data_IF_483197928791
#
_entry.id   IF_483197928791
#
_cell.length_a   1.000
_cell.length_b   1.000
_cell.length_c   1.000
_cell.angle_alpha   90.00
_cell.angle_beta   90.00
_cell.angle_gamma   90.00
#
_symmetry.space_group_name_H-M   'P 1'
#
loop_
_entity.id
_entity.type
_entity.pdbx_description
1 polymer ?
#
# COMPACT_ATOMS: atom_id res chain seq x y z
N UNK A 1 28.95 23.26 4.96
CA UNK A 1 28.23 23.59 5.78
C UNK A 1 27.49 22.54 5.60
N UNK A 2 27.78 21.35 6.50
CA UNK A 2 27.47 20.01 6.39
C UNK A 2 25.86 20.19 7.71
N UNK A 3 24.65 20.13 6.65
CA UNK A 3 23.41 20.63 7.69
C UNK A 3 23.12 18.77 7.84
N UNK A 4 23.55 18.55 9.25
CA UNK A 4 23.22 17.49 10.09
C UNK A 4 21.60 17.51 10.55
N UNK A 5 20.58 17.11 9.70
CA UNK A 5 19.33 16.90 9.96
C UNK A 5 19.02 15.15 10.17
N UNK A 6 19.46 15.54 11.96
CA UNK A 6 18.90 14.50 12.42
C UNK A 6 17.03 14.88 12.52
N UNK A 7 16.53 13.58 11.55
CA UNK A 7 15.22 13.66 11.18
C UNK A 7 14.75 12.67 12.51
N UNK A 8 13.65 14.03 13.57
CA UNK A 8 13.48 13.03 14.67
C UNK A 8 12.29 12.95 13.89
N UNK A 9 12.03 11.35 14.22
CA UNK A 9 10.61 10.68 13.74
C UNK A 9 9.57 11.14 14.82
N UNK A 10 9.04 12.49 13.99
CA UNK A 10 7.58 12.80 14.88
C UNK A 10 6.49 13.36 13.67
N UNK A 11 5.56 12.66 14.12
CA UNK A 11 4.44 13.23 13.17
C UNK A 11 4.15 15.04 12.64
N UNK A 12 4.66 15.16 11.25
CA UNK A 12 4.46 15.93 11.34
C UNK A 12 2.82 16.48 11.68
N UNK A 13 2.49 17.90 12.14
CA UNK A 13 1.43 18.12 12.68
C UNK A 13 0.50 18.61 11.55
N UNK A 14 -0.96 18.37 11.15
CA UNK A 14 -2.08 18.96 10.58
C UNK A 14 -1.54 20.38 10.16
N UNK A 15 -0.48 20.99 10.04
CA UNK A 15 -0.17 22.60 10.04
C UNK A 15 -0.40 22.77 8.24
N UNK A 16 -1.44 23.93 8.44
CA UNK A 16 -2.27 24.53 7.04
C UNK A 16 -1.23 24.99 5.94
N UNK A 17 0.08 24.13 5.91
CA UNK A 17 0.51 25.32 4.37
C UNK A 17 1.16 24.25 3.23
N UNK A 18 1.48 23.60 3.87
CA UNK A 18 1.55 22.58 2.17
C UNK A 18 0.42 21.67 1.46
N UNK A 19 0.33 22.42 0.51
CA UNK A 19 -1.28 21.90 -0.53
C UNK A 19 -0.92 20.17 -0.49
N UNK A 20 -1.64 19.51 0.22
CA UNK A 20 -1.86 18.68 0.60
C UNK A 20 -1.27 17.25 -1.00
N UNK A 21 -2.15 18.08 -2.19
CA UNK A 21 -1.72 17.55 -3.49
C UNK A 21 -0.95 18.43 -3.91
N UNK A 22 0.34 18.16 -3.34
CA UNK A 22 1.52 19.00 -4.33
C UNK A 22 2.90 18.18 -3.67
N UNK A 23 3.74 17.78 -4.62
CA UNK A 23 4.46 16.80 -3.99
C UNK A 23 5.85 17.65 -3.52
N UNK A 24 6.29 17.24 -2.67
CA UNK A 24 6.97 17.54 -1.97
C UNK A 24 8.41 18.02 -2.37
N UNK A 25 9.03 16.92 -3.20
CA UNK A 25 10.28 17.06 -4.03
C UNK A 25 9.86 17.97 -5.26
N UNK A 26 9.00 17.55 -6.26
CA UNK A 26 8.80 18.08 -7.71
C UNK A 26 8.19 19.34 -7.72
N UNK A 27 7.45 19.63 -6.74
CA UNK A 27 6.47 20.82 -6.71
C UNK A 27 4.97 20.16 -7.39
N UNK A 28 5.08 19.04 -8.04
CA UNK A 28 3.72 18.76 -9.22
C UNK A 28 2.60 18.60 -8.49
N UNK A 29 1.27 19.62 -8.53
CA UNK A 29 0.32 19.49 -7.88
C UNK A 29 -0.83 17.62 -8.60
N UNK A 30 -1.30 17.31 -7.54
CA UNK A 30 -1.96 16.46 -7.94
C UNK A 30 -2.89 16.89 -8.45
N UNK A 31 -4.44 16.50 -9.48
CA UNK A 31 -5.56 16.78 -9.77
C UNK A 31 -6.82 15.76 -9.40
N UNK A 32 -7.70 15.87 -8.59
CA UNK A 32 -8.91 14.87 -8.10
C UNK A 32 -9.82 14.91 -8.95
N UNK A 33 -10.77 13.80 -8.94
CA UNK A 33 -11.75 13.76 -10.09
C UNK A 33 -12.80 13.77 -8.80
N UNK A 34 -14.59 13.81 -9.02
CA UNK A 34 -15.94 13.61 -8.25
C UNK A 34 -15.57 12.27 -7.25
N UNK A 35 -15.03 11.83 -7.70
CA UNK A 35 -14.68 10.24 -6.71
C UNK A 35 -13.38 9.99 -6.09
N UNK A 36 -13.06 11.05 -5.74
CA UNK A 36 -11.33 11.19 -4.74
C UNK A 36 -10.56 10.61 -5.50
N UNK A 37 -10.92 10.24 -6.94
CA UNK A 37 -9.93 9.43 -7.79
C UNK A 37 -8.54 10.58 -8.74
N UNK A 38 -7.32 10.53 -8.43
CA UNK A 38 -6.27 10.93 -8.73
C UNK A 38 -5.87 11.40 -10.24
N UNK A 39 -7.03 12.23 -11.03
CA UNK A 39 -7.07 12.62 -12.52
C UNK A 39 -5.84 13.29 -13.17
N UNK A 40 -5.18 13.75 -12.75
CA UNK A 40 -3.49 14.04 -13.44
C UNK A 40 -2.75 14.30 -11.91
N UNK A 41 -0.87 14.23 -12.81
CA UNK A 41 -0.46 14.38 -11.99
C UNK A 41 0.38 15.97 -12.77
N UNK A 42 0.32 17.00 -12.17
CA UNK A 42 0.66 17.70 -13.10
C UNK A 42 0.02 17.96 -14.44
N UNK A 43 0.86 17.58 -15.75
CA UNK A 43 -0.10 17.47 -17.01
C UNK A 43 -0.01 15.96 -17.47
N UNK A 44 -0.11 15.00 -16.27
CA UNK A 44 -0.02 13.63 -16.87
C UNK A 44 -1.41 12.97 -16.07
N UNK A 45 -2.04 13.36 -17.22
CA UNK A 45 -3.22 12.47 -16.90
C UNK A 45 -3.39 10.60 -15.86
N UNK A 46 -3.97 10.44 -15.41
CA UNK A 46 -4.12 8.98 -14.47
C UNK A 46 -5.80 8.66 -14.72
N UNK A 47 -6.05 7.19 -14.89
CA UNK A 47 -6.93 6.73 -14.89
C UNK A 47 -7.25 4.95 -13.93
N UNK A 48 -8.39 4.97 -13.72
CA UNK A 48 -8.72 3.92 -12.50
C UNK A 48 -9.83 3.04 -12.60
N UNK A 49 -9.70 1.83 -12.51
CA UNK A 49 -11.23 1.11 -12.89
C UNK A 49 -11.98 1.60 -11.31
N UNK A 50 -13.41 1.65 -11.44
CA UNK A 50 -13.94 1.74 -10.64
C UNK A 50 -14.40 3.54 -9.93
N UNK A 51 -14.24 3.27 -8.08
CA UNK A 51 -14.15 4.30 -7.89
C UNK A 51 -13.21 4.56 -6.57
N UNK A 52 -12.24 5.51 -6.72
CA UNK A 52 -10.62 5.93 -5.65
C UNK A 52 -9.71 5.48 -7.03
N UNK A 53 -8.83 5.17 -5.96
CA UNK A 53 -7.47 4.62 -6.78
C UNK A 53 -6.72 3.23 -6.75
N UNK A 54 -7.63 2.53 -6.17
CA UNK A 54 -7.02 0.86 -6.08
C UNK A 54 -6.45 0.46 -7.24
N UNK A 55 -7.44 0.65 -8.22
CA UNK A 55 -7.34 -0.27 -9.88
C UNK A 55 -6.53 0.72 -10.63
N UNK A 56 -5.25 1.30 -10.69
CA UNK A 56 -4.87 2.04 -11.48
C UNK A 56 -5.03 1.43 -13.21
N UNK A 57 -5.58 2.16 -14.10
CA UNK A 57 -5.59 1.76 -15.27
C UNK A 57 -4.16 2.39 -16.64
N UNK A 58 -4.02 3.59 -16.11
CA UNK A 58 -3.32 4.36 -16.82
C UNK A 58 -2.66 5.60 -16.13
N UNK A 59 -1.17 6.15 -16.38
CA UNK A 59 -0.64 7.28 -15.92
C UNK A 59 -0.12 7.89 -17.27
N UNK A 60 -0.50 8.93 -17.92
CA UNK A 60 -0.06 9.44 -19.10
C UNK A 60 0.34 7.69 -20.38
N UNK A 61 1.38 7.64 -21.03
CA UNK A 61 1.25 6.47 -21.60
C UNK A 61 1.76 5.61 -21.08
N UNK A 62 1.79 4.90 -19.86
CA UNK A 62 1.72 3.81 -19.27
C UNK A 62 0.61 3.31 -19.17
N UNK A 63 0.69 1.74 -19.20
CA UNK A 63 -0.70 1.47 -18.70
C UNK A 63 -0.02 0.33 -17.66
N UNK A 64 -1.35 0.05 -16.94
CA UNK A 64 -1.19 -0.85 -15.58
C UNK A 64 -2.09 -2.26 -15.91
N UNK A 65 -2.10 -3.24 -14.95
CA UNK A 65 -2.62 -4.37 -14.86
C UNK A 65 -2.49 -4.57 -13.70
N UNK A 66 -3.78 -4.95 -12.78
CA UNK A 66 -3.45 -5.23 -11.12
C UNK A 66 -4.05 -6.47 -11.35
N UNK A 67 -3.52 -7.64 -10.62
CA UNK A 67 -4.15 -8.56 -9.64
C UNK A 67 -4.68 -8.41 -8.28
N UNK A 68 -4.91 -9.60 -7.61
CA UNK A 68 -5.67 -9.40 -5.95
C UNK A 68 -4.60 -8.86 -5.28
N UNK A 69 -3.34 -8.66 -5.61
CA UNK A 69 -1.84 -8.43 -4.69
C UNK A 69 -1.34 -6.87 -5.23
N UNK A 70 -2.18 -6.13 -5.92
CA UNK A 70 -1.86 -4.99 -6.61
C UNK A 70 -1.37 -5.21 -8.02
N UNK A 71 -0.73 -4.01 -8.62
CA UNK A 71 -0.32 -4.08 -9.71
C UNK A 71 1.00 -5.08 -9.97
N UNK A 72 0.47 -5.65 -11.35
CA UNK A 72 1.05 -7.29 -11.67
C UNK A 72 2.22 -7.20 -13.13
N UNK A 73 1.66 -6.06 -13.48
CA UNK A 73 2.11 -5.99 -15.00
C UNK A 73 2.19 -4.18 -15.19
N UNK A 74 3.48 -3.51 -15.70
CA UNK A 74 3.52 -2.35 -16.17
C UNK A 74 3.76 -2.02 -17.84
N UNK A 75 3.27 -1.52 -18.40
CA UNK A 75 3.86 -1.37 -19.81
C UNK A 75 3.79 0.18 -20.26
N UNK A 76 4.69 0.35 -21.10
CA UNK A 76 5.12 1.37 -21.27
C UNK A 76 5.74 1.68 -22.72
N UNK A 77 4.91 1.97 -23.99
CA UNK A 77 5.54 1.66 -25.50
C UNK A 77 5.74 -0.05 -25.80
N UNK A 78 6.80 -0.30 -25.88
CA UNK A 78 6.67 -1.83 -26.25
C UNK A 78 7.62 -2.51 -24.77
N UNK A 79 7.77 -1.68 -24.07
CA UNK A 79 8.47 -2.36 -22.81
C UNK A 79 7.65 -2.52 -21.73
N UNK A 80 7.61 -3.91 -22.04
CA UNK A 80 7.01 -4.82 -20.35
C UNK A 80 7.58 -4.88 -19.48
N UNK A 81 6.92 -4.83 -17.47
CA UNK A 81 7.45 -5.43 -16.55
C UNK A 81 6.48 -6.04 -16.38
N UNK A 82 6.97 -7.60 -15.82
CA UNK A 82 6.10 -8.20 -14.81
C UNK A 82 6.41 -8.39 -13.61
N UNK A 83 5.81 -8.14 -13.15
CA UNK A 83 5.97 -8.50 -11.16
C UNK A 83 5.26 -9.39 -10.61
N UNK A 84 6.30 -10.32 -9.72
CA UNK A 84 6.04 -11.49 -9.15
C UNK A 84 6.13 -11.22 -7.95
N UNK A 85 4.80 -11.31 -7.05
CA UNK A 85 4.59 -11.19 -5.35
C UNK A 85 4.22 -12.30 -4.69
N UNK A 86 4.64 -13.04 -3.20
CA UNK A 86 4.29 -14.26 -2.48
C UNK A 86 2.80 -13.92 -2.19
N UNK A 87 2.21 -15.39 -1.72
CA UNK A 87 1.28 -14.82 -1.18
C UNK A 87 0.46 -14.07 -0.29
N UNK A 88 1.74 -13.84 0.05
CA UNK A 88 1.75 -12.64 1.29
C UNK A 88 1.53 -11.29 0.77
N UNK A 89 1.76 -10.99 -0.40
CA UNK A 89 1.68 -9.72 -0.90
C UNK A 89 3.27 -9.01 -0.77
N UNK A 90 4.34 -9.87 -0.57
CA UNK A 90 5.59 -9.40 -0.61
C UNK A 90 6.34 -9.07 -2.23
N UNK A 91 7.00 -8.44 -2.56
CA UNK A 91 7.82 -7.93 -3.68
C UNK A 91 8.43 -9.19 -3.86
N UNK A 92 8.91 -10.44 -4.97
CA UNK A 92 9.69 -11.38 -5.21
C UNK A 92 10.20 -11.04 -6.44
N UNK A 93 9.68 -10.41 -7.20
CA UNK A 93 11.09 -10.42 -8.19
C UNK A 93 10.10 -9.57 -9.33
N UNK A 94 10.81 -9.32 -10.38
CA UNK A 94 10.32 -8.76 -11.72
C UNK A 94 10.30 -9.65 -12.77
N UNK A 95 10.41 -9.47 -14.31
CA UNK A 95 11.00 -9.66 -15.77
C UNK A 95 10.56 -8.45 -16.25
N UNK A 96 11.65 -8.22 -16.67
CA UNK A 96 11.70 -6.73 -18.15
C UNK A 96 13.07 -7.31 -18.87
N UNK A 97 12.36 -8.06 -19.77
CA UNK A 97 13.29 -8.82 -21.28
C UNK A 97 14.12 -10.03 -20.01
N UNK A 98 14.37 -10.14 -18.92
CA UNK A 98 15.41 -10.68 -18.12
C UNK A 98 14.58 -11.30 -16.50
N UNK A 99 14.69 -12.29 -15.75
CA UNK A 99 14.15 -11.98 -14.39
C UNK A 99 15.27 -11.53 -13.30
N UNK A 100 14.83 -10.64 -12.96
CA UNK A 100 15.37 -10.47 -11.23
C UNK A 100 14.66 -10.84 -9.97
N UNK A 101 15.14 -11.31 -8.97
CA UNK A 101 15.00 -11.50 -8.11
C UNK A 101 15.20 -10.51 -6.93
N UNK A 102 14.35 -10.39 -6.08
CA UNK A 102 14.31 -9.18 -5.13
C UNK A 102 14.71 -9.88 -3.62
N UNK A 103 15.86 -8.75 -2.66
CA UNK A 103 15.77 -9.05 -1.39
C UNK A 103 15.33 -8.25 -0.87
N UNK A 104 14.95 -8.27 0.09
CA UNK A 104 13.89 -7.55 0.87
C UNK A 104 14.20 -6.66 2.52
N UNK A 105 14.10 -5.92 2.87
CA UNK A 105 13.69 -5.66 4.23
C UNK A 105 13.30 -6.16 5.22
N UNK A 106 12.27 -6.23 6.64
CA UNK A 106 11.94 -6.58 7.33
C UNK A 106 10.33 -6.03 7.33
N UNK A 107 10.37 -4.55 6.23
CA UNK A 107 8.79 -4.05 5.73
C UNK A 107 8.80 -4.83 4.49
N UNK A 108 9.30 -5.58 3.81
CA UNK A 108 9.44 -5.87 2.19
C UNK A 108 9.82 -4.49 1.09
N UNK A 109 10.72 -4.10 2.07
CA UNK A 109 10.98 -2.65 0.85
C UNK A 109 12.04 -3.33 -0.10
N UNK A 110 12.30 -3.06 -0.83
CA UNK A 110 13.31 -3.83 -1.99
C UNK A 110 14.79 -3.42 -1.72
N UNK A 111 15.87 -3.57 -1.05
CA UNK A 111 17.14 -3.30 -0.63
C UNK A 111 18.04 -3.59 -1.52
N UNK A 112 17.84 -4.93 -2.29
CA UNK A 112 18.75 -5.80 -3.58
C UNK A 112 18.20 -6.31 -4.51
N UNK A 113 18.74 -6.27 -5.81
CA UNK A 113 18.42 -6.69 -6.94
C UNK A 113 19.76 -8.18 -7.80
N UNK A 114 18.91 -9.42 -7.75
CA UNK A 114 20.06 -10.42 -8.21
C UNK A 114 19.57 -10.62 -9.70
N UNK A 115 20.34 -10.58 -10.31
CA UNK A 115 20.58 -11.38 -11.91
C UNK A 115 19.80 -12.96 -11.90
N UNK A 116 19.15 -13.51 -12.85
CA UNK A 116 19.09 -14.78 -13.04
C UNK A 116 20.34 -15.78 -12.92
N UNK A 117 21.21 -15.24 -13.17
CA UNK A 117 22.43 -16.04 -12.93
C UNK A 117 23.02 -15.87 -11.33
N UNK A 118 22.47 -15.24 -10.52
CA UNK A 118 23.07 -15.10 -8.89
C UNK A 118 23.84 -13.67 -9.07
N UNK A 119 24.00 -12.85 -9.67
CA UNK A 119 24.76 -11.66 -9.89
C UNK A 119 23.99 -10.40 -9.48
N UNK A 120 24.73 -9.82 -8.55
CA UNK A 120 23.89 -8.64 -7.82
C UNK A 120 24.62 -7.40 -8.94
N UNK A 121 23.23 -6.27 -8.72
CA UNK A 121 23.06 -5.68 -9.62
C UNK A 121 22.88 -4.23 -8.62
N UNK A 122 22.50 -4.33 -7.46
CA UNK A 122 22.05 -3.03 -7.01
C UNK A 122 21.00 -2.89 -6.10
N UNK A 123 20.81 -1.96 -5.46
CA UNK A 123 19.49 -1.89 -4.80
C UNK A 123 19.45 -0.39 -4.29
N UNK A 124 18.67 -0.52 -3.06
CA UNK A 124 18.42 0.72 -2.50
C UNK A 124 18.65 0.74 -0.92
N UNK A 125 19.15 2.16 -0.06
CA UNK A 125 18.69 2.12 0.76
C UNK A 125 17.19 3.36 0.98
N UNK A 126 16.98 3.15 2.65
CA UNK A 126 16.07 4.24 2.58
C UNK A 126 16.03 4.68 3.93
N UNK A 127 15.33 5.70 3.71
CA UNK A 127 15.13 7.20 5.36
C UNK A 127 13.45 6.37 5.68
N UNK A 128 13.72 6.18 7.17
CA UNK A 128 12.54 5.88 7.77
C UNK A 128 11.09 6.20 6.66
N UNK A 129 11.24 7.30 6.28
CA UNK A 129 9.80 7.42 5.56
C UNK A 129 10.14 6.75 3.85
N UNK A 130 11.30 6.30 3.67
CA UNK A 130 11.20 5.38 2.09
C UNK A 130 11.73 6.34 1.48
N UNK A 131 12.38 7.34 1.66
CA UNK A 131 13.06 7.96 0.43
C UNK A 131 14.39 7.62 0.65
N UNK A 132 14.23 7.02 -0.98
CA UNK A 132 15.24 6.23 -1.76
C UNK A 132 16.63 6.76 -2.36
N UNK A 133 17.82 6.14 -1.48
CA UNK A 133 19.14 6.33 -2.37
C UNK A 133 19.49 5.16 -2.99
N UNK A 134 20.29 5.40 -4.27
CA UNK A 134 20.51 4.25 -5.23
C UNK A 134 21.86 3.50 -4.42
N UNK A 135 22.18 2.54 -4.68
CA UNK A 135 23.30 1.78 -4.73
C UNK A 135 24.20 1.49 -5.75
N UNK A 136 23.36 1.46 -6.69
CA UNK A 136 23.61 1.32 -8.28
C UNK A 136 23.25 2.33 -9.57
N UNK A 137 24.20 2.65 -10.17
CA UNK A 137 23.25 3.41 -11.40
C UNK A 137 22.67 2.11 -12.72
N UNK A 138 22.59 1.43 -12.39
CA UNK A 138 22.15 0.19 -13.70
C UNK A 138 20.74 0.31 -14.34
N UNK A 139 20.51 0.57 -15.25
CA UNK A 139 19.22 0.63 -16.05
C UNK A 139 17.93 -0.15 -15.11
N UNK A 140 18.45 -1.37 -14.64
CA UNK A 140 17.42 -2.19 -14.17
C UNK A 140 16.79 -1.18 -12.57
N UNK A 141 17.86 -1.07 -11.89
CA UNK A 141 17.74 -0.43 -10.81
C UNK A 141 17.14 1.17 -11.02
N UNK A 142 17.59 1.76 -11.44
CA UNK A 142 16.99 2.81 -11.81
C UNK A 142 15.39 2.80 -12.44
N UNK A 143 14.73 1.82 -13.62
CA UNK A 143 13.66 1.45 -14.10
C UNK A 143 12.91 0.69 -13.16
N UNK A 144 13.52 -0.08 -12.24
CA UNK A 144 12.42 -0.85 -11.09
C UNK A 144 11.44 0.10 -10.37
N UNK A 145 10.32 -0.77 -10.71
CA UNK A 145 9.32 0.41 -9.76
C UNK A 145 8.91 -0.12 -8.22
N UNK A 146 9.21 -1.42 -8.22
CA UNK A 146 8.53 -2.04 -6.40
C UNK A 146 9.66 -1.95 -6.06
N UNK A 147 9.84 -0.92 -4.96
CA UNK A 147 10.69 -0.40 -4.00
C UNK A 147 10.40 -0.91 -2.62
N UNK A 148 10.29 0.90 -1.79
CA UNK A 148 9.86 0.90 -0.43
C UNK A 148 8.46 0.21 -0.20
N UNK A 149 8.88 -0.93 0.79
CA UNK A 149 7.57 -1.34 1.24
C UNK A 149 7.07 -2.51 0.04
N UNK A 150 7.78 -2.51 -1.17
CA UNK A 150 7.14 -3.73 -2.48
C UNK A 150 6.36 -2.91 -3.25
N UNK A 151 6.12 -1.74 -2.97
CA UNK A 151 5.25 -0.92 -3.54
C UNK A 151 5.60 0.43 -4.75
N UNK A 152 4.75 0.33 -6.00
CA UNK A 152 5.33 0.86 -7.30
C UNK A 152 5.89 2.56 -6.96
N UNK A 153 6.56 2.44 -7.35
CA UNK A 153 7.42 3.91 -7.73
C UNK A 153 7.32 4.45 -8.70
N UNK A 154 6.24 5.75 -8.78
CA UNK A 154 6.09 6.75 -9.79
C UNK A 154 6.85 8.11 -9.93
N UNK A 155 8.25 7.84 -9.80
CA UNK A 155 8.93 8.49 -10.13
C UNK A 155 9.29 9.71 -8.95
N UNK A 156 10.05 10.43 -8.76
CA UNK A 156 9.67 11.84 -7.58
C UNK A 156 9.41 11.59 -6.00
N UNK A 157 9.67 10.25 -5.79
CA UNK A 157 9.21 9.65 -4.56
C UNK A 157 7.83 9.75 -4.27
N UNK A 158 7.27 9.24 -5.31
CA UNK A 158 6.02 9.00 -5.13
C UNK A 158 5.78 7.84 -5.44
N UNK A 159 4.82 7.13 -4.51
CA UNK A 159 4.44 5.78 -4.30
C UNK A 159 3.25 5.66 -4.50
N UNK A 160 2.55 4.88 -4.95
CA UNK A 160 0.85 4.10 -5.22
C UNK A 160 1.07 3.03 -3.73
N UNK A 161 0.26 3.43 -3.14
CA UNK A 161 0.09 2.60 -1.91
C UNK A 161 -1.49 2.29 -2.02
N UNK A 162 -2.01 1.10 -2.67
CA UNK A 162 -3.58 0.60 -2.90
C UNK A 162 -4.20 1.91 -3.16
N UNK A 163 -4.97 2.55 -1.81
CA UNK A 163 -6.36 3.34 -2.47
C UNK A 163 -5.81 4.73 -2.28
N UNK A 164 -4.37 4.70 -1.90
CA UNK A 164 -4.03 6.34 -1.92
C UNK A 164 -2.54 6.61 -2.79
N UNK A 165 -1.92 8.05 -2.96
CA UNK A 165 -0.67 8.05 -3.31
C UNK A 165 0.14 8.71 -1.87
N UNK A 166 1.49 8.27 -1.73
CA UNK A 166 2.59 8.47 -0.60
C UNK A 166 3.71 9.64 -1.13
N UNK A 167 3.75 10.41 -0.78
CA UNK A 167 4.83 11.35 -0.57
C UNK A 167 5.95 11.12 0.14
N UNK A 168 7.06 10.16 0.14
CA UNK A 168 8.84 10.04 0.77
C UNK A 168 9.31 11.35 1.81
N UNK A 169 8.91 12.57 0.34
CA UNK A 169 9.76 13.71 1.40
C UNK A 169 8.88 14.38 2.25
N UNK A 170 7.40 14.81 2.40
CA UNK A 170 6.68 15.40 2.89
C UNK A 170 6.49 14.06 4.18
N UNK A 171 6.75 12.54 4.00
CA UNK A 171 6.23 11.43 5.30
C UNK A 171 4.55 11.51 5.04
N UNK A 172 3.86 11.16 3.95
CA UNK A 172 2.80 11.39 3.86
C UNK A 172 1.88 11.43 2.99
N UNK A 173 0.73 10.83 2.87
CA UNK A 173 -0.31 10.53 1.96
C UNK A 173 -0.63 12.44 0.96
N UNK A 174 -1.33 12.18 -0.21
CA UNK A 174 -1.29 13.25 -0.62
C UNK A 174 -2.76 13.48 -0.97
N UNK A 175 -3.64 12.74 -0.67
CA UNK A 175 -4.89 12.18 -0.44
C UNK A 175 -5.18 12.31 1.16
N UNK A 176 -6.68 12.32 1.41
CA UNK A 176 -7.24 12.73 2.38
C UNK A 176 -7.55 11.45 2.31
N UNK A 177 -7.35 10.49 3.78
CA UNK A 177 -8.17 8.82 4.01
C UNK A 177 -9.14 8.44 3.86
N UNK A 178 -9.81 8.06 3.00
CA UNK A 178 -11.51 7.61 2.28
C UNK A 178 -12.30 7.32 3.18
N UNK A 179 -11.47 6.41 4.21
CA UNK A 179 -12.06 5.91 5.63
C UNK A 179 -12.67 6.75 6.63
N UNK A 180 -12.18 7.96 6.53
CA UNK A 180 -12.53 9.33 7.30
C UNK A 180 -11.91 8.95 8.93
N UNK A 181 -11.21 7.52 9.17
CA UNK A 181 -11.19 7.13 10.57
C UNK A 181 -10.04 7.78 11.68
N UNK A 182 -9.12 8.52 10.24
CA UNK A 182 -7.81 9.05 11.34
C UNK A 182 -8.29 10.25 11.64
N UNK A 183 -7.23 10.42 12.66
CA UNK A 183 -7.36 11.91 13.34
C UNK A 183 -6.43 12.53 12.82
N UNK A 184 -5.61 12.33 11.74
CA UNK A 184 -4.97 13.00 11.19
C UNK A 184 -5.34 12.16 9.32
N UNK A 185 -5.91 12.58 8.44
CA UNK A 185 -5.97 12.03 7.30
C UNK A 185 -4.57 11.69 6.77
N UNK A 186 -3.92 12.11 6.41
CA UNK A 186 -2.59 12.42 5.76
C UNK A 186 -1.61 11.59 6.53
N UNK A 187 -2.07 10.97 7.62
CA UNK A 187 -0.86 10.51 8.12
C UNK A 187 -0.71 9.17 7.32
N UNK A 188 0.99 8.88 7.48
CA UNK A 188 1.66 7.77 7.11
C UNK A 188 1.95 6.48 8.29
N UNK A 189 2.04 5.27 8.40
CA UNK A 189 1.94 4.26 9.11
C UNK A 189 1.52 4.71 10.33
N UNK A 190 1.06 5.37 10.84
CA UNK A 190 0.84 6.13 12.39
C UNK A 190 1.76 6.88 12.79
N UNK A 191 2.51 7.02 12.04
CA UNK A 191 4.54 8.27 12.23
C UNK A 191 5.21 6.95 12.69
N UNK A 192 4.91 5.87 12.81
CA UNK A 192 6.14 5.28 13.39
C UNK A 192 6.41 4.04 12.02
N UNK A 193 6.65 4.36 10.66
CA UNK A 193 7.38 4.36 9.33
C UNK A 193 8.32 2.83 9.39
N UNK A 194 9.07 2.81 10.83
CA UNK A 194 10.07 1.68 10.91
C UNK A 194 9.73 0.89 11.53
N UNK A 195 8.76 0.37 11.79
CA UNK A 195 7.31 -0.76 12.68
C UNK A 195 6.40 -0.84 11.59
N UNK A 196 5.67 -0.05 11.04
CA UNK A 196 5.14 0.11 10.77
C UNK A 196 4.23 0.44 8.99
N UNK A 197 3.85 -0.27 8.35
CA UNK A 197 3.78 0.15 7.09
C UNK A 197 2.05 0.11 6.73
N UNK A 198 1.57 1.05 5.16
CA UNK A 198 0.17 1.41 5.15
C UNK A 198 0.11 0.52 3.28
N UNK A 199 0.63 -0.46 3.36
CA UNK A 199 0.19 -1.26 1.62
C UNK A 199 -0.92 -0.64 0.84
N UNK A 200 -2.08 -0.63 1.79
CA UNK A 200 -3.53 -0.52 1.39
C UNK A 200 -3.41 0.96 1.04
N UNK A 201 -2.94 1.77 2.05
CA UNK A 201 -3.24 3.19 1.77
C UNK A 201 -4.71 3.56 2.83
N UNK A 202 -5.06 2.36 3.55
CA UNK A 202 -6.63 2.56 4.31
C UNK A 202 -6.55 2.16 5.63
N UNK A 203 -5.34 1.34 5.88
CA UNK A 203 -5.11 1.53 7.63
C UNK A 203 -4.95 2.58 8.43
N UNK A 204 -6.03 2.91 9.42
CA UNK A 204 -6.52 3.50 10.69
C UNK A 204 -6.25 2.56 11.69
N UNK A 205 -4.89 2.40 12.73
CA UNK A 205 -3.95 1.28 13.55
C UNK A 205 -5.41 1.82 14.39
N UNK A 206 -5.78 2.99 14.67
CA UNK A 206 -6.36 2.67 16.21
C UNK A 206 -7.84 2.07 16.01
N UNK A 207 -8.50 1.90 14.47
CA UNK A 207 -9.84 1.14 14.58
C UNK A 207 -9.67 0.02 14.12
N UNK A 208 -8.53 -0.83 13.29
CA UNK A 208 -8.84 -2.27 13.45
C UNK A 208 -8.59 -3.24 14.43
N UNK A 209 -7.74 -2.78 15.42
CA UNK A 209 -7.95 -3.52 16.86
C UNK A 209 -9.84 -3.72 17.49
N UNK A 210 -10.11 -2.49 17.45
CA UNK A 210 -11.33 -2.23 18.33
C UNK A 210 -12.58 -3.00 17.24
N UNK A 211 -12.65 -3.29 16.21
CA UNK A 211 -13.70 -3.28 15.01
C UNK A 211 -13.77 -4.87 14.91
N UNK A 212 -12.25 -5.53 15.14
CA UNK A 212 -12.76 -6.62 15.01
C UNK A 212 -13.44 -7.47 16.37
N UNK A 213 -12.43 -7.15 17.53
CA UNK A 213 -12.82 -7.77 18.77
C UNK A 213 -14.88 -7.17 19.01
N UNK A 214 -14.82 -5.58 18.98
CA UNK A 214 -16.44 -5.63 19.24
C UNK A 214 -17.26 -6.56 18.03
N UNK A 215 -17.03 -6.69 17.05
CA UNK A 215 -17.99 -7.47 15.89
C UNK A 215 -17.93 -8.79 16.64
N UNK A 216 -16.81 -9.43 16.63
CA UNK A 216 -16.58 -10.95 16.89
C UNK A 216 -17.24 -11.35 18.40
N UNK A 217 -17.79 -10.36 19.12
CA UNK A 217 -18.09 -10.66 20.38
C UNK A 217 -19.22 -10.85 20.29
N UNK A 218 -19.85 -9.39 19.73
CA UNK A 218 -21.39 -9.30 19.65
C UNK A 218 -22.02 -10.26 18.77
N UNK A 219 -21.51 -10.68 17.62
CA UNK A 219 -22.14 -12.24 16.81
C UNK A 219 -22.04 -13.60 17.90
N UNK A 220 -20.84 -13.91 18.61
CA UNK A 220 -21.08 -15.06 19.14
C UNK A 220 -21.56 -15.11 20.42
N UNK A 221 -21.72 -13.53 21.05
CA UNK A 221 -22.84 -13.37 22.20
C UNK A 221 -23.99 -14.28 21.71
N UNK A 222 -24.81 -12.94 20.74
CA UNK A 222 -26.30 -13.55 19.84
C UNK A 222 -26.48 -14.71 19.71
N UNK A 223 -25.29 -15.41 19.24
CA UNK A 223 -25.60 -17.18 18.68
C UNK A 223 -25.76 -18.00 19.98
N UNK A 224 -24.75 -17.76 20.97
CA UNK A 224 -25.12 -17.94 22.79
C UNK A 224 -26.34 -18.20 22.94
N UNK A 225 -27.14 -16.95 23.29
CA UNK A 225 -27.98 -16.73 23.65
C UNK A 225 -29.26 -17.27 22.59
N UNK A 226 -29.11 -17.18 21.85
CA UNK A 226 -30.37 -18.65 20.72
C UNK A 226 -30.16 -19.87 20.88
N UNK A 227 -29.18 -20.48 21.13
CA UNK A 227 -29.25 -21.51 21.59
C UNK A 227 -29.54 -22.17 22.80
N UNK A 228 -29.24 -20.98 24.09
CA UNK A 228 -29.57 -20.96 25.22
C UNK A 228 -31.34 -21.45 25.42
N UNK A 229 -32.02 -20.40 24.23
CA UNK A 229 -33.40 -20.75 24.42
C UNK A 229 -34.18 -21.55 23.78
N UNK A 230 -33.44 -22.16 22.97
CA UNK A 230 -33.65 -24.02 23.08
C UNK A 230 -34.75 -23.75 21.69
N UNK A 231 -34.52 -22.61 20.72
CA UNK A 231 -35.61 -22.14 19.80
C UNK A 231 -34.67 -22.60 18.08
N UNK A 232 -33.47 -23.19 18.26
CA UNK A 232 -32.23 -23.84 17.32
C UNK A 232 -32.34 -25.20 16.92
N UNK A 233 -32.74 -25.76 16.16
CA UNK A 233 -32.68 -27.05 15.67
C UNK A 233 -31.00 -27.72 14.85
N UNK A 234 -30.58 -28.09 15.42
CA UNK A 234 -28.58 -28.41 15.47
C UNK A 234 -28.15 -28.08 14.27
N UNK A 235 -28.77 -28.52 13.22
CA UNK A 235 -28.35 -28.30 11.57
C UNK A 235 -28.34 -26.87 10.77
N UNK A 236 -29.27 -26.22 11.57
CA UNK A 236 -29.17 -24.84 11.17
C UNK A 236 -28.02 -23.81 11.50
N UNK A 237 -27.76 -24.26 12.75
CA UNK A 237 -26.50 -23.48 13.42
C UNK A 237 -25.27 -23.51 12.69
N UNK A 238 -24.96 -24.29 12.44
CA UNK A 238 -23.80 -25.01 11.65
C UNK A 238 -23.70 -24.44 10.07
N UNK A 239 -24.72 -24.09 9.29
CA UNK A 239 -25.33 -23.68 8.11
C UNK A 239 -25.09 -21.92 8.25
N UNK A 240 -25.65 -21.01 9.53
CA UNK A 240 -25.11 -19.65 9.71
C UNK A 240 -24.18 -19.60 9.66
N UNK A 241 -23.19 -20.37 11.01
CA UNK A 241 -21.77 -19.65 10.99
C UNK A 241 -21.00 -20.15 9.56
N UNK A 242 -20.90 -21.29 8.89
CA UNK A 242 -20.76 -20.90 7.47
C UNK A 242 -20.98 -19.91 6.95
N UNK A 243 -22.11 -19.49 6.42
CA UNK A 243 -22.78 -18.50 5.92
C UNK A 243 -22.63 -17.12 6.25
N UNK A 244 -22.39 -16.69 7.48
CA UNK A 244 -21.98 -15.66 7.98
C UNK A 244 -20.23 -15.16 7.46
N UNK A 245 -19.39 -16.19 8.03
CA UNK A 245 -17.65 -16.37 7.35
C UNK A 245 -17.71 -15.85 6.18
N UNK A 246 -18.68 -16.51 4.92
CA UNK A 246 -18.74 -16.53 3.58
C UNK A 246 -18.95 -15.33 2.96
N UNK A 247 -20.22 -14.71 3.89
CA UNK A 247 -20.64 -13.30 3.30
C UNK A 247 -19.98 -12.37 4.32
N UNK A 248 -19.63 -12.41 5.10
CA UNK A 248 -17.68 -11.23 4.91
C UNK A 248 -16.92 -12.09 4.72
N UNK A 249 -16.51 -12.42 3.93
CA UNK A 249 -15.38 -12.59 2.96
C UNK A 249 -14.49 -12.98 3.80
N UNK A 250 -13.89 -14.21 4.82
CA UNK A 250 -13.42 -14.51 5.26
C UNK A 250 -11.88 -14.77 4.65
N UNK A 251 -12.10 -14.61 3.33
CA UNK A 251 -10.72 -14.72 2.52
C UNK A 251 -10.01 -13.97 2.24
N UNK A 252 -10.90 -12.58 2.43
CA UNK A 252 -10.84 -10.58 2.51
C UNK A 252 -10.14 -10.71 3.97
N UNK A 253 -10.92 -10.50 4.49
CA UNK A 253 -10.77 -10.29 5.87
C UNK A 253 -9.75 -10.26 6.88
N UNK A 254 -9.93 -11.81 6.54
CA UNK A 254 -8.44 -13.16 7.34
C UNK A 254 -6.98 -12.68 6.01
N UNK A 255 -6.81 -12.14 4.95
CA UNK A 255 -5.63 -11.42 4.22
C UNK A 255 -5.39 -10.22 5.26
N UNK A 256 -6.45 -9.39 5.45
CA UNK A 256 -6.33 -7.97 5.87
C UNK A 256 -6.06 -8.13 7.22
N UNK A 257 -6.34 -8.96 8.10
CA UNK A 257 -5.98 -9.36 9.28
C UNK A 257 -4.64 -9.54 9.61
N UNK A 258 -3.81 -10.81 8.85
CA UNK A 258 -2.44 -11.41 9.14
C UNK A 258 -1.54 -10.21 8.24
N UNK A 259 -2.22 -9.28 7.50
CA UNK A 259 -0.82 -8.28 7.01
C UNK A 259 -1.44 -6.79 7.63
N UNK A 260 -2.19 -6.53 8.73
CA UNK A 260 -3.30 -5.61 9.99
C UNK A 260 -1.51 -5.51 11.01
N UNK A 261 -1.35 -6.83 11.61
CA UNK A 261 0.06 -6.53 12.04
C UNK A 261 1.17 -6.01 12.23
N UNK A 262 1.59 -6.23 11.15
CA UNK A 262 2.77 -5.41 10.44
C UNK A 262 2.39 -4.05 9.55
N UNK A 263 0.91 -3.72 9.34
CA UNK A 263 0.41 -2.37 8.82
C UNK A 263 -0.13 -1.38 10.40
N UNK A 264 0.35 -1.93 11.14
CA UNK A 264 0.42 -1.27 12.32
C UNK A 264 1.80 -1.93 13.66
#
# INVERSE_FOLDING_TARGET
MVKTMAAVITCQPPEAADNPSRNGLTGVTTSYGPRGEATAFGSTAADYFGTGNTDRLSRGSTTFTNGPLGTIQRTSGSTTHTYTRSPGGEAVGMRAGSSFYYVADHLGSVVGLFSATGTWIGGYSYSPYGEARFTSTSSVITNNALRYIGEHHDGAGIYKLGARYYDTAQGRFTQMDPSGQEANPYAYASCNPINSSDSSGLVACQGAINRTIASTVLVGVSLIALVASGAAAAPLVAGAIGATLTAYGIARTAYYAGDAVNQC
#
